data_IF_350660345383
#
_entry.id   IF_350660345383
#
_cell.length_a   1.000
_cell.length_b   1.000
_cell.length_c   1.000
_cell.angle_alpha   90.00
_cell.angle_beta   90.00
_cell.angle_gamma   90.00
#
_symmetry.space_group_name_H-M   'P 1'
#
loop_
_entity.id
_entity.type
_entity.pdbx_description
1 polymer ?
#
# COMPACT_ATOMS: atom_id res chain seq x y z
N UNK A 1 0.35 11.08 -8.14
CA UNK A 1 -0.14 9.52 -7.66
C UNK A 1 1.45 9.05 -7.90
N UNK A 2 1.87 8.56 -7.19
CA UNK A 2 3.43 7.82 -7.57
C UNK A 2 2.60 6.39 -7.68
N UNK A 3 3.49 5.49 -8.60
CA UNK A 3 3.30 3.72 -8.71
C UNK A 3 3.22 3.22 -7.43
N UNK A 4 3.67 3.64 -6.25
CA UNK A 4 3.79 2.77 -5.34
C UNK A 4 2.66 3.42 -4.49
N UNK A 5 1.60 4.48 -4.17
CA UNK A 5 0.80 4.75 -3.88
C UNK A 5 -0.47 4.21 -4.45
N UNK A 6 -0.05 3.76 -5.85
CA UNK A 6 -1.28 2.92 -6.74
C UNK A 6 -1.20 1.22 -6.02
N UNK A 7 0.11 1.09 -6.01
CA UNK A 7 0.20 -0.45 -5.52
C UNK A 7 -0.52 -0.59 -3.90
N UNK A 8 -0.45 0.44 -2.92
CA UNK A 8 -0.58 -0.24 -1.75
C UNK A 8 -2.20 0.11 -2.07
N UNK A 9 -2.64 0.72 -2.62
CA UNK A 9 -4.72 1.45 -2.99
C UNK A 9 -4.65 -0.18 -3.73
N UNK A 10 -4.32 -0.80 -4.70
CA UNK A 10 -4.60 -1.59 -5.12
C UNK A 10 -4.98 -3.35 -4.32
N UNK A 11 -3.61 -3.03 -3.87
CA UNK A 11 -3.33 -4.48 -2.61
C UNK A 11 -4.74 -4.50 -1.51
N UNK A 12 -5.03 -2.91 -1.36
CA UNK A 12 -6.23 -2.83 -0.23
C UNK A 12 -6.95 -2.90 -0.95
N UNK A 13 -7.50 -2.57 -1.85
CA UNK A 13 -8.85 -2.35 -2.21
C UNK A 13 -9.82 -2.55 -3.52
N UNK A 14 -8.45 -3.65 -4.28
CA UNK A 14 -8.10 -4.33 -5.67
C UNK A 14 -9.66 -5.08 -5.74
N UNK A 15 -9.87 -5.91 -5.10
CA UNK A 15 -10.81 -6.69 -4.57
C UNK A 15 -12.63 -6.01 -5.10
N UNK A 16 -12.40 -4.83 -4.50
CA UNK A 16 -13.89 -4.00 -4.91
C UNK A 16 -13.86 -3.63 -6.00
N UNK A 17 -13.10 -3.39 -6.50
CA UNK A 17 -13.15 -3.02 -8.10
C UNK A 17 -13.72 -4.38 -9.13
N UNK A 18 -14.30 -3.85 -10.61
CA UNK A 18 -14.48 -5.28 -10.65
C UNK A 18 -13.37 -5.42 -11.71
N UNK A 19 -14.21 -7.02 -12.07
CA UNK A 19 -13.09 -7.69 -12.51
C UNK A 19 -12.15 -7.48 -13.88
N UNK A 20 -13.06 -6.43 -14.81
CA UNK A 20 -12.25 -6.06 -15.81
C UNK A 20 -11.57 -4.90 -15.21
N UNK A 21 -11.55 -4.14 -14.32
CA UNK A 21 -11.14 -3.02 -13.95
C UNK A 21 -9.71 -3.55 -13.04
N UNK A 22 -9.94 -5.04 -12.35
CA UNK A 22 -8.88 -5.59 -11.94
C UNK A 22 -7.75 -5.69 -12.45
N UNK A 23 -8.31 -6.25 -13.83
CA UNK A 23 -7.17 -6.74 -14.71
C UNK A 23 -6.48 -5.90 -15.29
N UNK A 24 -7.12 -5.26 -15.57
CA UNK A 24 -6.46 -4.03 -16.32
C UNK A 24 -5.18 -3.13 -15.17
N UNK A 25 -6.06 -3.27 -13.96
CA UNK A 25 -4.87 -2.08 -12.98
C UNK A 25 -3.48 -3.28 -12.75
N UNK A 26 -3.93 -4.60 -12.73
CA UNK A 26 -3.04 -5.47 -12.37
C UNK A 26 -1.69 -5.57 -13.47
N UNK A 27 -2.63 -5.49 -14.58
CA UNK A 27 -1.26 -5.02 -15.87
C UNK A 27 -0.29 -3.89 -15.98
N UNK A 28 -1.50 -2.72 -15.46
CA UNK A 28 -0.72 -1.68 -15.15
C UNK A 28 -0.21 -1.56 -13.93
N UNK A 29 -0.27 -1.96 -13.29
CA UNK A 29 0.28 -1.68 -11.63
C UNK A 29 1.47 -2.56 -11.08
N UNK A 30 1.19 -3.54 -11.05
CA UNK A 30 1.95 -4.82 -10.85
C UNK A 30 3.07 -5.60 -11.77
N UNK A 31 2.84 -5.51 -13.52
CA UNK A 31 3.37 -5.63 -14.75
C UNK A 31 3.67 -4.54 -15.12
N UNK A 32 3.62 -3.14 -14.82
CA UNK A 32 4.24 -1.79 -15.63
C UNK A 32 3.89 -2.12 -16.89
N UNK A 33 2.86 -2.50 -17.57
CA UNK A 33 2.61 -2.29 -18.70
C UNK A 33 2.35 -0.96 -19.00
N UNK A 34 2.86 -0.75 -20.26
CA UNK A 34 2.12 1.10 -20.74
C UNK A 34 0.53 0.36 -21.55
N UNK A 35 0.00 1.67 -21.08
CA UNK A 35 -1.33 1.89 -22.14
C UNK A 35 -1.22 0.89 -23.39
N UNK A 36 -0.28 0.99 -24.09
CA UNK A 36 -0.15 0.44 -25.51
C UNK A 36 0.11 -1.06 -25.53
N UNK A 37 0.68 -1.73 -24.40
CA UNK A 37 0.90 -3.00 -24.43
C UNK A 37 -0.51 -3.36 -23.54
N UNK A 38 -1.13 -2.59 -22.82
CA UNK A 38 -2.58 -3.20 -22.13
C UNK A 38 -3.68 -3.49 -23.41
N UNK A 39 -3.41 -2.53 -23.99
CA UNK A 39 -4.38 -2.03 -25.81
C UNK A 39 -3.86 -3.63 -26.48
N UNK A 40 -3.13 -4.01 -26.44
CA UNK A 40 -2.68 -4.92 -27.35
C UNK A 40 -3.21 -6.24 -26.97
N UNK A 41 -2.80 -6.57 -25.73
CA UNK A 41 -3.14 -7.72 -24.90
C UNK A 41 -4.42 -8.16 -24.89
N UNK A 42 -5.45 -6.65 -24.30
CA UNK A 42 -6.66 -6.77 -24.28
C UNK A 42 -7.71 -6.63 -25.08
N UNK A 43 -7.12 -6.56 -26.59
CA UNK A 43 -7.78 -6.25 -27.70
C UNK A 43 -8.94 -5.10 -27.47
N UNK A 44 -8.64 -4.07 -26.46
CA UNK A 44 -9.50 -2.72 -26.36
C UNK A 44 -8.50 -1.81 -27.18
N UNK A 45 -9.35 -0.41 -26.77
CA UNK A 45 -8.88 0.80 -27.33
C UNK A 45 -7.80 1.31 -26.33
N UNK A 46 -6.76 2.04 -26.33
CA UNK A 46 -5.67 2.83 -25.70
C UNK A 46 -6.61 3.58 -24.67
N UNK A 47 -7.97 4.80 -25.28
CA UNK A 47 -8.56 5.13 -24.77
C UNK A 47 -9.32 4.50 -23.87
N UNK A 48 -10.05 3.43 -23.84
CA UNK A 48 -10.55 2.29 -23.10
C UNK A 48 -9.79 1.99 -21.73
N UNK A 49 -8.57 1.25 -22.65
CA UNK A 49 -7.36 1.29 -20.81
C UNK A 49 -7.26 2.52 -20.32
N UNK A 50 -6.92 3.70 -20.52
CA UNK A 50 -6.49 5.20 -20.02
C UNK A 50 -8.03 5.47 -18.97
N UNK A 51 -9.35 5.36 -19.35
CA UNK A 51 -10.46 5.64 -18.92
C UNK A 51 -10.55 4.60 -17.93
N UNK A 52 -10.37 3.85 -17.91
CA UNK A 52 -10.47 2.61 -16.88
C UNK A 52 -9.33 2.43 -15.75
N UNK A 53 -7.97 3.01 -16.23
CA UNK A 53 -7.03 3.20 -15.26
C UNK A 53 -7.76 4.25 -14.36
N UNK A 54 -8.43 5.53 -15.02
CA UNK A 54 -8.08 6.57 -14.10
C UNK A 54 -9.57 6.73 -13.16
N UNK A 55 -10.68 5.87 -13.69
CA UNK A 55 -11.73 5.63 -13.19
C UNK A 55 -11.34 4.63 -11.69
N UNK A 56 -10.56 3.86 -11.38
CA UNK A 56 -10.23 2.86 -11.05
C UNK A 56 -9.35 3.53 -9.88
N UNK A 57 -8.36 4.41 -10.15
CA UNK A 57 -7.36 4.86 -9.52
C UNK A 57 -8.48 6.25 -8.08
N UNK A 58 -9.60 6.70 -9.04
CA UNK A 58 -10.40 7.18 -8.24
C UNK A 58 -11.34 7.05 -7.24
N UNK A 59 -11.93 5.65 -7.83
CA UNK A 59 -12.25 4.69 -7.23
C UNK A 59 -11.58 4.29 -5.73
N UNK A 60 -10.25 3.73 -5.88
CA UNK A 60 -9.83 3.07 -4.67
C UNK A 60 -9.36 4.53 -4.10
N UNK A 61 -8.95 5.46 -4.42
CA UNK A 61 -8.81 6.75 -3.65
C UNK A 61 -10.07 7.18 -2.93
N UNK A 62 -11.11 7.04 -3.22
CA UNK A 62 -12.97 7.42 -2.87
C UNK A 62 -12.73 6.50 -1.85
N UNK A 63 -12.18 5.04 -1.85
CA UNK A 63 -12.50 4.06 -0.65
C UNK A 63 -11.31 4.12 0.37
N UNK A 64 -9.79 4.68 0.14
CA UNK A 64 -8.87 5.32 1.19
C UNK A 64 -9.78 6.67 1.90
N UNK A 65 -10.23 7.12 1.36
CA UNK A 65 -10.68 8.02 2.09
C UNK A 65 -12.13 7.83 3.18
N UNK A 66 -12.93 6.83 2.83
CA UNK A 66 -14.26 6.87 3.54
C UNK A 66 -13.59 5.65 4.60
N UNK A 67 -12.42 4.75 4.34
CA UNK A 67 -11.89 3.47 4.96
C UNK A 67 -11.08 3.87 5.80
N UNK A 68 -9.87 4.53 5.49
CA UNK A 68 -8.54 4.72 6.25
C UNK A 68 -8.21 3.37 6.12
N UNK A 69 -8.02 2.30 5.81
CA UNK A 69 -6.93 1.36 5.97
C UNK A 69 -5.70 1.49 5.76
N UNK A 70 -5.20 2.05 4.96
CA UNK A 70 -3.79 2.40 4.66
C UNK A 70 -3.13 2.98 5.86
N UNK A 71 -4.05 4.27 5.95
CA UNK A 71 -3.66 5.21 7.56
C UNK A 71 -3.33 4.12 8.52
N UNK A 72 -4.47 3.49 8.92
CA UNK A 72 -4.61 2.81 10.22
C UNK A 72 -3.80 1.35 10.64
N UNK A 73 -3.26 1.07 9.20
CA UNK A 73 -2.13 0.02 9.41
C UNK A 73 -1.15 0.72 9.38
N UNK A 74 -0.47 1.84 8.99
CA UNK A 74 0.50 2.74 9.01
C UNK A 74 0.58 3.18 10.48
N UNK A 75 -0.92 3.66 11.42
CA UNK A 75 -0.59 3.51 12.72
C UNK A 75 0.21 2.61 13.41
N UNK A 76 -0.65 1.18 12.90
CA UNK A 76 -0.09 0.12 13.51
C UNK A 76 0.83 0.03 14.08
N UNK A 77 2.07 -0.12 12.68
CA UNK A 77 3.30 -0.09 11.97
C UNK A 77 4.25 0.73 13.62
N UNK A 78 3.67 1.85 13.14
CA UNK A 78 4.35 2.75 14.44
C UNK A 78 4.17 2.64 15.51
N UNK A 79 3.04 2.53 16.66
CA UNK A 79 3.11 1.90 17.75
C UNK A 79 3.77 0.51 17.96
N UNK A 80 3.64 -0.60 17.14
CA UNK A 80 4.30 -1.59 17.29
C UNK A 80 6.32 -1.27 17.13
N UNK A 81 6.56 -0.31 16.22
CA UNK A 81 8.01 0.04 16.55
C UNK A 81 8.35 0.58 17.80
N UNK A 82 7.61 1.71 18.11
CA UNK A 82 7.90 2.24 19.20
C UNK A 82 7.96 1.51 21.04
N UNK A 83 6.69 0.41 20.46
CA UNK A 83 6.61 -0.61 21.35
C UNK A 83 8.24 -1.45 21.32
N UNK A 84 8.62 -1.53 20.30
CA UNK A 84 9.74 -2.66 20.62
C UNK A 84 11.21 -1.61 20.92
N UNK A 85 10.88 -0.38 20.48
CA UNK A 85 11.95 0.61 20.94
C UNK A 85 12.19 0.79 22.67
N UNK A 86 11.05 0.64 22.93
CA UNK A 86 10.88 0.89 24.78
C UNK A 86 11.55 -0.14 25.25
N UNK A 87 11.06 -1.30 24.59
CA UNK A 87 11.67 -3.04 25.16
C UNK A 87 12.87 -2.72 24.67
N UNK A 88 13.49 -2.38 24.12
CA UNK A 88 15.06 -2.55 24.07
C UNK A 88 15.45 -1.04 25.39
N UNK A 89 15.34 -0.13 24.90
CA UNK A 89 15.49 0.89 26.63
C UNK A 89 15.72 0.03 27.14
N UNK A 90 14.74 0.19 27.75
CA UNK A 90 14.06 -0.76 29.31
C UNK A 90 15.39 -1.99 29.37
N UNK A 91 15.45 -2.57 28.69
CA UNK A 91 16.37 -4.13 28.79
C UNK A 91 18.38 -3.21 29.07
N UNK A 92 18.47 -2.21 28.25
CA UNK A 92 19.58 -1.39 28.23
C UNK A 92 19.63 -0.69 29.76
N UNK A 93 18.60 -0.19 30.14
CA UNK A 93 18.86 0.41 31.35
C UNK A 93 18.82 -0.89 32.38
N UNK A 94 18.00 -1.78 32.40
CA UNK A 94 17.99 -3.05 33.31
C UNK A 94 19.64 -3.16 33.76
N UNK A 95 20.84 -3.06 32.33
CA UNK A 95 22.05 -4.19 32.07
C UNK A 95 22.83 -2.98 33.01
N UNK A 96 22.47 -1.64 32.74
CA UNK A 96 23.39 -0.38 33.31
C UNK A 96 22.89 -0.34 34.33
N UNK A 97 21.98 -0.48 35.64
CA UNK A 97 21.40 -1.01 36.59
C UNK A 97 22.40 -1.83 37.36
N UNK A 98 22.14 -3.46 36.89
CA UNK A 98 22.86 -4.46 37.17
C UNK A 98 24.63 -3.65 37.42
N UNK A 99 25.26 -3.09 36.77
CA UNK A 99 26.31 -2.85 36.52
C UNK A 99 26.94 -1.79 37.59
N UNK A 100 25.84 -1.12 38.06
CA UNK A 100 26.30 0.02 39.32
C UNK A 100 25.99 -0.45 40.62
N UNK A 101 25.75 -1.93 40.49
CA UNK A 101 25.39 -2.28 42.02
C UNK A 101 26.71 -3.45 42.42
N UNK A 102 28.02 -3.65 41.81
CA UNK A 102 28.87 -3.97 42.03
C UNK A 102 30.03 -3.63 43.13
N UNK A 103 29.81 -1.68 42.80
CA UNK A 103 30.98 -1.23 43.85
C UNK A 103 30.15 -1.14 45.29
#
# INVERSE_FOLDING_TARGET
>A
MNNIEANDLLDAYGSLLTARQQEIMDLYVKEDLSYGEISEELEISRAAVMDSVHKSLKLLQKYEKNIKFLQFKTDIYSIMNTSMTLEQCKRSLSELLDLTQEE
#
